data_IF_238917114807
#
_entry.id   IF_238917114807
#
_cell.length_a   1.000
_cell.length_b   1.000
_cell.length_c   1.000
_cell.angle_alpha   90.00
_cell.angle_beta   90.00
_cell.angle_gamma   90.00
#
_symmetry.space_group_name_H-M   'P 1'
#
loop_
_entity.id
_entity.type
_entity.pdbx_description
1 polymer ?
#
# COMPACT_ATOMS: atom_id res chain seq x y z
N UNK A 1 -16.08 -3.29 -9.22
CA UNK A 1 -18.14 -3.78 -9.32
C UNK A 1 -18.45 -2.71 -10.86
N UNK A 2 -18.99 -3.48 -11.78
CA UNK A 2 -19.27 -3.07 -12.98
C UNK A 2 -20.43 -2.17 -13.27
N UNK A 3 -20.61 -1.71 -14.81
CA UNK A 3 -21.98 -1.26 -15.15
C UNK A 3 -22.39 -2.33 -15.91
N UNK A 4 -23.84 -2.48 -15.61
CA UNK A 4 -25.01 -3.54 -16.38
C UNK A 4 -25.15 -1.66 -17.47
N UNK A 5 -25.02 -2.24 -18.95
CA UNK A 5 -25.91 -1.07 -19.49
C UNK A 5 -26.85 -1.22 -20.01
N UNK A 6 -27.77 -2.02 -19.13
CA UNK A 6 -29.44 -2.26 -19.69
C UNK A 6 -30.02 -1.84 -18.24
N UNK A 7 -29.73 -1.64 -17.36
CA UNK A 7 -30.58 -0.84 -16.50
C UNK A 7 -31.45 -2.08 -15.16
N UNK A 8 -30.53 -2.83 -15.34
CA UNK A 8 -30.93 -4.18 -13.77
C UNK A 8 -30.00 -3.78 -12.14
N UNK A 9 -30.94 -3.78 -11.50
CA UNK A 9 -30.46 -3.81 -10.41
C UNK A 9 -29.01 -3.90 -10.44
N UNK A 10 -28.48 -2.94 -9.79
CA UNK A 10 -26.84 -2.96 -9.45
C UNK A 10 -26.57 -3.49 -7.80
N UNK A 11 -25.99 -4.41 -7.66
CA UNK A 11 -25.51 -5.04 -5.95
C UNK A 11 -24.30 -3.86 -5.97
N UNK A 12 -25.08 -2.82 -4.65
CA UNK A 12 -23.98 -1.85 -4.26
C UNK A 12 -22.93 -2.51 -3.31
N UNK A 13 -21.86 -1.73 -2.49
CA UNK A 13 -21.12 -1.90 -1.32
C UNK A 13 -21.79 -2.13 -0.09
N UNK A 14 -23.05 -1.95 0.10
CA UNK A 14 -23.82 -1.95 1.44
C UNK A 14 -24.32 -3.26 1.47
N UNK A 15 -24.70 -3.68 0.10
CA UNK A 15 -25.67 -4.60 -0.01
C UNK A 15 -24.64 -5.91 0.25
N UNK A 16 -23.34 -5.44 -0.70
CA UNK A 16 -22.61 -6.66 -0.22
C UNK A 16 -21.74 -6.96 0.78
N UNK A 17 -21.81 -5.58 1.97
CA UNK A 17 -21.44 -5.96 3.25
C UNK A 17 -22.71 -6.73 4.23
N UNK A 18 -23.76 -6.50 3.67
CA UNK A 18 -24.68 -7.33 4.25
C UNK A 18 -24.96 -9.08 4.22
N UNK A 19 -24.44 -9.19 2.90
CA UNK A 19 -24.49 -10.36 2.02
C UNK A 19 -23.08 -10.62 3.19
N UNK A 20 -22.53 -10.30 3.11
CA UNK A 20 -21.06 -10.70 3.70
C UNK A 20 -21.28 -11.09 5.12
N UNK A 21 -21.89 -10.24 5.68
CA UNK A 21 -22.26 -10.32 7.08
C UNK A 21 -23.23 -11.69 7.74
N UNK A 22 -24.22 -12.19 6.51
CA UNK A 22 -25.13 -13.44 6.40
C UNK A 22 -24.31 -14.12 6.16
N UNK A 23 -23.48 -14.48 5.44
CA UNK A 23 -22.23 -15.78 5.05
C UNK A 23 -21.76 -15.94 6.03
N UNK A 24 -20.96 -14.79 6.89
CA UNK A 24 -20.07 -15.16 8.21
C UNK A 24 -20.69 -15.70 9.30
N UNK A 25 -22.05 -15.47 9.36
CA UNK A 25 -22.98 -15.53 10.21
C UNK A 25 -23.36 -17.02 10.32
N UNK A 26 -23.38 -17.68 8.91
CA UNK A 26 -23.92 -18.86 8.50
C UNK A 26 -22.58 -19.79 8.31
N UNK A 27 -21.44 -19.22 9.12
CA UNK A 27 -19.99 -20.31 8.83
C UNK A 27 -19.28 -19.55 7.99
N UNK A 28 -19.39 -19.00 6.88
CA UNK A 28 -18.43 -18.71 6.22
C UNK A 28 -17.21 -18.33 6.28
N UNK A 29 -16.03 -18.80 5.98
CA UNK A 29 -14.17 -18.77 6.60
C UNK A 29 -14.21 -17.35 6.25
N UNK A 30 -14.51 -16.82 7.58
CA UNK A 30 -13.88 -15.08 7.41
C UNK A 30 -12.06 -14.89 7.22
N UNK A 31 -11.10 -15.97 7.50
CA UNK A 31 -10.02 -16.18 7.06
C UNK A 31 -9.28 -16.14 6.37
N UNK A 32 -10.29 -16.72 4.95
CA UNK A 32 -10.03 -17.00 3.29
C UNK A 32 -9.14 -15.68 2.70
N UNK A 33 -7.67 -15.94 2.70
CA UNK A 33 -6.56 -14.90 2.12
C UNK A 33 -6.74 -14.22 0.93
N UNK A 34 -8.04 -14.99 0.14
CA UNK A 34 -8.38 -14.09 -1.00
C UNK A 34 -9.63 -13.32 -1.01
N UNK A 35 -10.07 -13.08 0.41
CA UNK A 35 -10.97 -11.85 0.47
C UNK A 35 -10.25 -10.49 0.56
N UNK A 36 -9.36 -10.64 1.32
CA UNK A 36 -8.59 -9.10 1.69
C UNK A 36 -7.83 -8.73 0.25
N UNK A 37 -7.16 -9.60 -0.57
CA UNK A 37 -6.88 -9.77 -1.71
C UNK A 37 -7.81 -9.16 -3.30
N UNK A 38 -9.27 -9.59 -3.00
CA UNK A 38 -10.13 -9.21 -3.74
C UNK A 38 -10.39 -7.52 -3.86
N UNK A 39 -11.09 -7.50 -2.64
CA UNK A 39 -11.73 -6.47 -1.90
C UNK A 39 -10.48 -5.35 -2.77
N UNK A 40 -9.27 -5.70 -1.87
CA UNK A 40 -8.17 -4.44 -2.56
C UNK A 40 -8.04 -4.33 -4.04
N UNK A 41 -7.49 -5.35 -4.84
CA UNK A 41 -7.64 -5.50 -6.25
C UNK A 41 -8.91 -4.62 -6.98
N UNK A 42 -10.08 -4.84 -6.43
CA UNK A 42 -11.46 -4.73 -7.34
C UNK A 42 -11.28 -2.86 -6.24
N UNK A 43 -10.85 -2.13 -5.87
CA UNK A 43 -10.88 -1.04 -5.55
C UNK A 43 -12.05 -0.57 -4.40
N UNK A 44 -12.59 -1.79 -3.74
CA UNK A 44 -13.47 -2.16 -2.68
C UNK A 44 -13.25 -1.62 -1.55
N UNK A 45 -12.93 -0.18 -1.16
CA UNK A 45 -12.41 0.05 0.31
C UNK A 45 -13.56 -0.36 1.44
N UNK A 46 -14.49 0.23 1.11
CA UNK A 46 -15.62 -0.14 2.48
C UNK A 46 -15.64 -2.06 2.42
N UNK A 47 -15.97 -2.64 1.62
CA UNK A 47 -15.72 -4.40 1.89
C UNK A 47 -14.50 -4.58 2.55
N UNK A 48 -13.07 -3.90 2.33
CA UNK A 48 -11.92 -4.40 2.99
C UNK A 48 -11.83 -3.74 4.08
N UNK A 49 -12.79 -2.73 4.61
CA UNK A 49 -12.67 -2.12 5.77
C UNK A 49 -13.26 -3.57 6.68
N UNK A 50 -14.55 -3.50 6.25
CA UNK A 50 -15.25 -4.33 7.03
C UNK A 50 -14.62 -5.72 6.97
N UNK A 51 -13.99 -6.42 5.98
CA UNK A 51 -13.65 -7.61 6.30
C UNK A 51 -12.41 -7.99 7.71
N UNK A 52 -11.90 -6.65 6.90
CA UNK A 52 -10.78 -6.50 8.40
C UNK A 52 -11.40 -6.06 9.75
N UNK A 53 -12.60 -5.73 10.17
CA UNK A 53 -13.50 -5.31 11.32
C UNK A 53 -13.93 -7.08 11.82
N UNK A 54 -14.29 -7.70 10.66
CA UNK A 54 -14.69 -8.75 10.78
C UNK A 54 -13.80 -10.40 11.26
N UNK A 55 -12.54 -9.78 11.21
CA UNK A 55 -11.31 -10.98 11.66
C UNK A 55 -10.35 -11.28 10.64
N UNK A 56 -10.75 -10.72 9.54
CA UNK A 56 -10.15 -11.45 8.28
C UNK A 56 -8.41 -10.69 8.08
N UNK A 57 -7.57 -11.64 7.89
CA UNK A 57 -5.96 -11.46 8.16
C UNK A 57 -5.31 -12.03 6.84
N UNK A 58 -4.91 -10.98 5.78
CA UNK A 58 -4.16 -11.54 4.90
C UNK A 58 -2.47 -10.14 4.61
N UNK A 59 -2.34 -10.24 5.70
CA UNK A 59 -0.81 -9.23 5.78
C UNK A 59 -0.24 -8.96 4.16
N UNK A 60 0.05 -9.91 3.99
CA UNK A 60 1.63 -10.11 3.28
C UNK A 60 0.63 -9.58 1.56
N UNK A 61 -1.07 -10.43 1.18
CA UNK A 61 -1.41 -9.92 -0.19
C UNK A 61 -1.78 -8.70 -0.14
N UNK A 62 -2.03 -8.11 0.99
CA UNK A 62 -2.69 -6.49 0.98
C UNK A 62 -1.32 -5.82 0.82
N UNK A 63 -0.55 -6.10 1.11
CA UNK A 63 0.89 -5.28 0.81
C UNK A 63 1.28 -5.02 -0.56
N UNK A 64 1.08 -6.37 -1.00
CA UNK A 64 1.51 -6.94 -2.29
C UNK A 64 0.51 -6.32 -3.20
N UNK A 65 -0.99 -6.11 -2.59
CA UNK A 65 -2.16 -5.22 -3.87
C UNK A 65 -1.47 -3.45 -3.88
N UNK A 66 -1.12 -3.19 -2.72
CA UNK A 66 -0.92 -1.42 -2.46
C UNK A 66 0.28 -1.77 -3.14
N UNK A 67 1.97 -1.98 -3.05
CA UNK A 67 2.49 -2.24 -4.13
C UNK A 67 2.53 -2.51 -5.55
N UNK A 68 2.26 -3.38 -5.55
CA UNK A 68 2.04 -3.90 -7.07
C UNK A 68 0.83 -2.88 -7.88
N UNK A 69 -0.45 -2.80 -7.16
CA UNK A 69 -1.15 -1.55 -8.01
C UNK A 69 -0.23 -0.36 -8.45
N UNK A 70 0.45 0.09 -7.45
CA UNK A 70 1.83 1.36 -7.66
C UNK A 70 2.29 0.54 -8.74
N UNK A 71 2.87 -0.11 -8.51
CA UNK A 71 3.57 -0.58 -9.72
C UNK A 71 2.89 -0.48 -11.49
N UNK A 72 1.97 -1.65 -11.13
CA UNK A 72 1.07 -2.00 -11.99
C UNK A 72 0.61 -0.12 -12.88
N UNK A 73 0.07 0.80 -12.15
CA UNK A 73 -0.50 1.73 -12.50
C UNK A 73 0.80 2.78 -12.93
N UNK A 74 1.68 2.69 -12.62
CA UNK A 74 3.39 3.13 -13.56
C UNK A 74 3.51 2.48 -14.67
N UNK A 75 3.36 1.20 -14.71
CA UNK A 75 3.54 0.57 -15.96
C UNK A 75 2.52 0.90 -16.91
N UNK A 76 1.44 1.37 -16.98
CA UNK A 76 0.71 1.83 -17.33
C UNK A 76 0.45 3.32 -17.60
N UNK A 77 1.42 3.41 -17.68
CA UNK A 77 1.18 5.24 -17.81
C UNK A 77 2.85 5.62 -18.52
N UNK A 78 3.29 4.44 -18.86
CA UNK A 78 5.02 4.38 -19.47
C UNK A 78 6.16 4.60 -18.21
N UNK A 79 5.67 4.08 -16.88
CA UNK A 79 6.68 4.82 -16.15
C UNK A 79 7.47 3.49 -15.66
N UNK A 80 7.15 1.90 -15.74
CA UNK A 80 8.06 1.19 -15.37
C UNK A 80 8.88 1.08 -14.47
N UNK A 81 8.75 1.41 -13.22
CA UNK A 81 9.98 0.56 -12.11
C UNK A 81 10.96 -0.80 -12.27
N UNK A 82 10.29 -1.86 -13.14
CA UNK A 82 10.59 -2.98 -13.29
C UNK A 82 11.67 -3.04 -14.66
N UNK A 83 13.04 -2.42 -14.67
CA UNK A 83 14.15 -3.20 -15.17
C UNK A 83 15.43 -2.69 -14.57
N UNK A 84 16.20 -3.93 -14.96
CA UNK A 84 17.83 -3.21 -14.21
C UNK A 84 18.24 -2.16 -15.14
N UNK A 85 17.87 -1.53 -15.53
CA UNK A 85 18.57 -0.14 -16.67
C UNK A 85 18.33 1.09 -15.49
N UNK A 86 19.54 1.80 -15.59
CA UNK A 86 19.13 3.32 -14.65
C UNK A 86 18.15 3.58 -14.75
N UNK A 87 17.47 4.24 -13.78
CA UNK A 87 16.19 4.42 -12.79
C UNK A 87 15.46 5.52 -14.23
N UNK A 88 14.31 5.25 -15.26
CA UNK A 88 13.85 6.50 -15.89
C UNK A 88 13.61 7.86 -15.13
N UNK A 89 13.57 8.60 -15.58
CA UNK A 89 13.08 9.87 -15.25
C UNK A 89 12.24 10.05 -15.16
N UNK A 90 11.69 9.66 -16.23
CA UNK A 90 9.94 9.85 -16.64
C UNK A 90 9.01 8.69 -15.16
N UNK A 91 9.56 8.27 -14.29
CA UNK A 91 9.22 7.25 -13.00
C UNK A 91 8.78 8.77 -12.05
N UNK A 92 9.66 9.08 -11.84
CA UNK A 92 9.54 10.14 -10.98
C UNK A 92 9.03 11.63 -11.69
N UNK A 93 8.83 11.89 -13.21
CA UNK A 93 7.87 12.81 -13.26
C UNK A 93 6.71 12.13 -13.54
N UNK A 94 5.97 10.96 -13.53
CA UNK A 94 5.16 10.41 -13.39
C UNK A 94 4.82 10.67 -12.04
N UNK A 95 5.18 10.13 -10.85
CA UNK A 95 5.16 10.07 -9.49
C UNK A 95 4.66 11.98 -8.83
N UNK A 96 4.89 13.10 -9.42
CA UNK A 96 4.67 14.18 -9.24
C UNK A 96 3.27 14.93 -9.53
N UNK A 97 2.47 13.78 -10.43
CA UNK A 97 1.08 14.39 -11.38
C UNK A 97 0.20 14.15 -10.12
N UNK A 98 -0.95 14.80 -10.28
CA UNK A 98 -1.97 15.00 -9.42
C UNK A 98 -2.28 13.90 -9.96
N UNK A 99 -2.60 12.86 -11.25
CA UNK A 99 -3.28 11.96 -11.54
C UNK A 99 -2.26 10.71 -10.49
N UNK A 100 -0.92 10.70 -10.32
CA UNK A 100 -0.45 9.86 -9.90
C UNK A 100 -0.73 9.91 -7.84
N UNK A 101 -0.60 10.96 -7.61
CA UNK A 101 -1.21 11.65 -5.86
C UNK A 101 -2.42 10.61 -5.68
N UNK A 102 -3.34 11.45 -6.55
CA UNK A 102 -4.61 10.67 -6.72
C UNK A 102 -4.74 9.10 -6.18
N UNK A 103 -4.57 8.60 -7.46
CA UNK A 103 -4.04 7.12 -6.85
C UNK A 103 -2.98 6.59 -5.93
N UNK A 104 -2.15 7.04 -5.92
CA UNK A 104 -1.69 7.04 -4.67
C UNK A 104 -1.88 6.70 -3.50
N UNK A 105 -3.09 8.36 -3.14
CA UNK A 105 -4.07 8.23 -1.40
C UNK A 105 -4.68 6.71 -1.73
N UNK A 106 -5.39 6.79 -2.18
CA UNK A 106 -6.39 5.62 -2.56
C UNK A 106 -5.75 4.54 -2.49
N UNK A 107 -5.28 3.77 -2.76
CA UNK A 107 -4.24 2.65 -2.58
C UNK A 107 -3.32 2.98 -0.83
N UNK A 108 -3.05 3.88 -0.48
CA UNK A 108 -2.28 3.79 0.55
C UNK A 108 -3.17 3.96 1.88
N UNK A 109 -4.31 4.38 1.69
CA UNK A 109 -5.72 3.76 2.67
C UNK A 109 -5.94 2.23 2.84
N UNK A 110 -5.92 1.43 1.95
CA UNK A 110 -5.80 0.33 2.26
C UNK A 110 -4.68 -0.39 3.15
N UNK A 111 -3.54 0.24 3.20
CA UNK A 111 -2.09 -0.12 4.03
C UNK A 111 -2.29 0.74 5.47
N UNK A 112 -3.22 1.95 5.01
CA UNK A 112 -3.11 2.61 6.87
C UNK A 112 -4.49 1.63 7.26
N UNK A 113 -5.48 1.57 6.64
CA UNK A 113 -6.48 0.55 6.97
C UNK A 113 -5.95 -0.83 8.00
N UNK A 114 -5.33 -1.82 7.25
CA UNK A 114 -4.60 -2.54 7.86
C UNK A 114 -3.65 -2.22 8.91
N UNK A 115 -3.11 -1.33 9.33
CA UNK A 115 -2.30 -1.05 10.53
C UNK A 115 -2.85 -0.18 11.43
N UNK A 116 -4.44 -0.57 11.58
CA UNK A 116 -5.22 -0.37 12.41
C UNK A 116 -4.70 -1.11 13.59
N UNK A 117 -5.06 -2.86 12.76
CA UNK A 117 -4.81 -3.92 13.49
C UNK A 117 -3.62 -4.44 13.63
N UNK A 118 -2.76 -4.38 12.83
CA UNK A 118 -1.20 -4.80 12.68
C UNK A 118 -0.29 -3.97 12.79
N UNK A 119 0.53 -3.34 13.74
CA UNK A 119 1.58 -2.23 13.08
C UNK A 119 2.84 -2.99 12.40
N UNK A 120 3.05 -2.07 11.44
CA UNK A 120 4.67 -2.37 10.52
C UNK A 120 5.54 -3.07 11.73
N UNK A 121 5.55 -3.32 12.74
CA UNK A 121 6.48 -3.71 13.69
C UNK A 121 6.66 -5.16 13.46
N UNK A 122 5.61 -5.50 13.21
CA UNK A 122 5.34 -7.16 13.29
C UNK A 122 5.06 -7.77 12.14
N UNK A 123 5.67 -6.99 10.68
CA UNK A 123 5.72 -7.60 9.33
C UNK A 123 7.50 -7.77 9.21
N UNK A 124 7.57 -8.87 8.81
CA UNK A 124 8.81 -8.93 8.22
C UNK A 124 9.84 -8.00 7.21
N UNK A 125 10.45 -8.08 7.42
CA UNK A 125 11.40 -6.94 6.67
C UNK A 125 11.49 -7.48 5.60
N UNK A 126 11.49 -8.42 4.73
CA UNK A 126 11.06 -8.93 3.81
C UNK A 126 9.91 -8.52 2.67
N UNK A 127 8.87 -8.25 3.52
CA UNK A 127 7.53 -7.65 3.45
C UNK A 127 7.43 -5.95 3.41
N UNK A 128 8.18 -5.53 3.96
CA UNK A 128 8.66 -3.57 4.04
C UNK A 128 9.42 -3.52 2.96
N UNK A 129 10.38 -4.46 2.25
CA UNK A 129 11.25 -4.36 1.87
C UNK A 129 10.75 -3.45 0.89
N UNK A 130 9.60 -3.79 0.12
CA UNK A 130 8.57 -3.79 -1.17
C UNK A 130 8.85 -2.02 -1.47
N UNK A 131 8.45 -1.42 0.53
CA UNK A 131 7.47 0.00 0.53
C UNK A 131 8.73 0.66 0.52
N UNK A 132 10.23 0.08 1.15
CA UNK A 132 11.28 0.90 0.94
C UNK A 132 11.91 0.95 0.34
N UNK A 133 11.46 -0.05 -0.91
CA UNK A 133 12.47 -0.19 -2.35
C UNK A 133 11.21 1.29 -3.61
N UNK A 134 9.89 0.86 -3.31
CA UNK A 134 8.99 2.21 -3.72
C UNK A 134 9.59 3.55 -3.37
N UNK A 135 9.61 3.63 -2.21
CA UNK A 135 9.59 4.76 -1.27
C UNK A 135 11.14 5.74 -2.27
N UNK A 136 12.16 4.80 -2.15
CA UNK A 136 13.28 5.55 -3.35
C UNK A 136 13.33 5.17 -4.55
N UNK A 137 12.44 4.49 -5.46
CA UNK A 137 12.74 5.12 -6.71
C UNK A 137 11.71 5.70 -6.73
N UNK A 138 10.75 6.25 -6.25
CA UNK A 138 9.78 7.34 -6.52
C UNK A 138 10.35 8.56 -6.05
N UNK A 139 11.20 8.87 -4.93
CA UNK A 139 11.92 9.69 -4.24
C UNK A 139 10.67 10.31 -3.53
N UNK A 140 9.99 9.18 -2.69
CA UNK A 140 8.36 9.65 -2.59
C UNK A 140 8.55 10.77 -1.06
N UNK A 141 8.40 11.42 -0.62
CA UNK A 141 8.43 12.17 0.52
C UNK A 141 7.06 11.50 1.39
N UNK A 142 6.43 11.26 0.58
CA UNK A 142 4.99 11.09 1.72
C UNK A 142 5.13 9.84 1.76
N UNK A 143 5.66 8.33 1.07
CA UNK A 143 6.04 7.26 0.92
C UNK A 143 7.32 7.13 2.73
N UNK A 144 8.17 7.85 2.36
CA UNK A 144 9.07 7.92 3.41
C UNK A 144 8.72 8.87 4.77
N UNK A 145 7.96 9.63 4.66
CA UNK A 145 6.71 9.92 5.76
C UNK A 145 6.23 9.07 6.39
N UNK A 146 5.38 8.27 5.55
CA UNK A 146 4.58 7.15 6.30
C UNK A 146 5.56 6.27 7.15
N UNK A 147 7.04 5.91 6.25
CA UNK A 147 7.31 4.79 7.19
C UNK A 147 8.00 5.33 8.51
N UNK A 148 8.28 6.39 8.42
CA UNK A 148 8.72 6.83 9.58
C UNK A 148 8.08 7.05 10.68
N UNK A 149 6.80 7.92 10.17
CA UNK A 149 5.71 7.63 11.53
C UNK A 149 5.40 6.49 11.93
N UNK A 150 5.27 5.76 11.13
CA UNK A 150 5.16 3.92 11.52
C UNK A 150 6.42 3.00 12.42
N UNK A 151 7.41 3.90 12.71
CA UNK A 151 8.34 3.21 13.58
C UNK A 151 9.97 3.06 12.60
N UNK A 152 9.62 2.98 11.24
CA UNK A 152 10.66 2.72 10.50
C UNK A 152 11.83 3.64 11.03
N UNK A 153 12.54 2.94 11.39
CA UNK A 153 14.15 4.53 11.80
C UNK A 153 14.05 4.44 13.04
N UNK A 154 12.93 4.49 14.00
CA UNK A 154 12.45 4.69 15.30
C UNK A 154 13.20 3.68 16.10
N UNK A 155 12.42 2.22 15.98
CA UNK A 155 12.11 1.06 16.81
C UNK A 155 13.23 0.22 16.21
N UNK A 156 14.00 -0.50 17.33
CA UNK A 156 14.68 -1.57 17.13
C UNK A 156 14.42 -2.72 16.25
N UNK A 157 13.35 -3.22 16.34
CA UNK A 157 13.13 -4.18 15.26
C UNK A 157 12.68 -3.99 14.20
N UNK A 158 12.68 -2.53 13.44
CA UNK A 158 12.56 -1.85 11.95
C UNK A 158 13.91 -1.23 11.47
N UNK A 159 15.00 -1.67 12.31
CA UNK A 159 16.12 -1.67 12.33
C UNK A 159 16.71 -2.10 10.80
N UNK A 160 16.75 -3.19 10.15
CA UNK A 160 16.82 -3.94 9.04
C UNK A 160 15.64 -3.06 7.61
N UNK A 161 14.89 -2.49 8.07
CA UNK A 161 13.50 -1.66 7.24
C UNK A 161 14.65 -0.31 7.32
N UNK A 162 15.01 0.17 7.79
CA UNK A 162 15.57 1.84 7.97
C UNK A 162 17.07 1.18 7.69
N UNK A 163 17.54 0.36 7.14
CA UNK A 163 19.10 0.21 6.73
C UNK A 163 18.65 -0.16 5.04
N UNK A 164 17.41 -0.99 4.56
CA UNK A 164 17.34 -1.13 3.61
C UNK A 164 16.64 -0.02 2.70
N UNK A 165 15.73 0.73 3.46
CA UNK A 165 15.41 2.41 3.03
C UNK A 165 16.68 3.31 2.56
N UNK A 166 17.73 3.38 3.61
CA UNK A 166 18.48 4.26 3.33
C UNK A 166 19.79 3.74 2.04
N UNK A 167 19.72 2.43 2.29
CA UNK A 167 20.47 1.90 0.95
C UNK A 167 19.75 2.15 -0.34
N UNK A 168 18.74 1.76 -0.24
CA UNK A 168 17.81 2.20 -1.50
C UNK A 168 17.61 3.21 -2.07
N UNK A 169 17.51 4.48 -1.30
CA UNK A 169 17.52 5.68 -1.43
C UNK A 169 19.32 6.77 -1.85
N UNK A 170 20.28 6.11 -1.04
CA UNK A 170 21.37 6.15 -1.48
C UNK A 170 21.36 5.32 -3.48
N UNK A 171 21.72 3.95 -3.22
CA UNK A 171 21.23 3.59 -4.65
C UNK A 171 20.34 4.33 -5.72
N UNK A 172 19.34 4.86 -5.61
CA UNK A 172 18.76 5.65 -6.80
C UNK A 172 19.09 7.06 -6.09
N UNK A 173 19.91 7.30 -6.23
CA UNK A 173 19.93 9.05 -6.05
C UNK A 173 18.78 9.82 -5.22
N UNK A 174 18.04 9.13 -4.81
CA UNK A 174 16.46 10.03 -3.90
C UNK A 174 17.36 10.84 -3.24
N UNK A 175 16.80 12.29 -3.42
CA UNK A 175 17.41 13.05 -2.61
C UNK A 175 16.55 13.72 -1.70
N UNK A 176 15.65 13.99 -2.24
CA UNK A 176 13.89 14.01 -1.57
C UNK A 176 13.64 13.17 0.69
N UNK A 177 14.12 12.20 -0.43
CA UNK A 177 13.89 10.86 0.62
C UNK A 177 15.00 10.93 1.35
N UNK A 178 16.49 10.99 1.14
CA UNK A 178 17.55 10.97 2.13
C UNK A 178 17.62 12.20 2.69
N UNK A 179 16.95 13.43 2.33
CA UNK A 179 16.93 14.71 3.44
C UNK A 179 16.02 14.18 4.44
N UNK A 180 14.65 13.34 4.20
CA UNK A 180 14.02 13.20 5.08
C UNK A 180 14.28 11.92 6.15
N UNK A 181 15.22 11.08 5.62
CA UNK A 181 15.88 10.04 6.41
C UNK A 181 16.50 10.59 7.36
N UNK A 182 18.03 11.56 6.98
CA UNK A 182 18.58 12.21 7.39
C UNK A 182 18.11 13.48 8.90
N UNK A 183 16.89 13.77 8.48
CA UNK A 183 16.55 14.73 9.39
C UNK A 183 15.72 14.02 10.40
N UNK A 184 16.39 13.51 11.63
CA UNK A 184 15.87 13.24 12.70
C UNK A 184 14.42 13.53 13.60
N UNK A 185 13.64 14.88 12.76
CA UNK A 185 12.96 15.55 13.08
C UNK A 185 11.50 14.84 12.82
N UNK A 186 11.07 13.85 12.09
CA UNK A 186 9.78 13.61 12.62
C UNK A 186 9.47 12.59 13.98
N UNK A 187 9.49 13.67 14.53
CA UNK A 187 8.92 13.61 16.21
C UNK A 187 7.68 13.30 15.93
N UNK A 188 6.57 12.36 16.18
CA UNK A 188 5.12 12.41 16.55
C UNK A 188 4.69 13.49 17.60
N UNK A 189 4.22 14.50 16.76
CA UNK A 189 3.72 15.54 18.08
C UNK A 189 2.16 14.25 19.01
#
# INVERSE_FOLDING_TARGET
LGIDPNGKYKFDQKEAIRLIDLLVANGADIGSPELLRTACNTEAFEIFSHLLSKGARDDKDVMLCVAGGIAIFMGQNGASPIANAPLDPKIRQFAKTAKFAEFYRDKMRYLEELLKFKPLSEFEAKELEIFTKLAAVLDSEDMVKFLLKNGVCKQENLQTSCENLKKYATQFDAKDSLKLINNKAVSPK
#
